data_IF_745145106491
#
_entry.id   IF_745145106491
#
_cell.length_a   1.000
_cell.length_b   1.000
_cell.length_c   1.000
_cell.angle_alpha   90.00
_cell.angle_beta   90.00
_cell.angle_gamma   90.00
#
_symmetry.space_group_name_H-M   'P 1'
#
loop_
_entity.id
_entity.type
_entity.pdbx_description
1 polymer ?
#
# COMPACT_ATOMS: atom_id res chain seq x y z
N UNK A 1 -2.14 4.31 2.25
CA UNK A 1 -1.29 6.12 2.64
C UNK A 1 -2.01 6.56 2.23
N UNK A 2 -2.21 7.83 3.34
CA UNK A 2 -2.51 8.60 3.27
C UNK A 2 -2.20 10.59 2.47
N UNK A 3 -2.89 10.26 0.79
CA UNK A 3 -2.16 11.01 0.10
C UNK A 3 -1.30 12.57 0.58
N UNK A 4 -2.04 13.29 1.58
CA UNK A 4 -0.98 14.53 2.35
C UNK A 4 0.81 13.82 3.20
N UNK A 5 0.66 12.38 3.28
CA UNK A 5 1.92 12.18 3.77
C UNK A 5 2.99 12.02 2.93
N UNK A 6 2.52 11.29 1.72
CA UNK A 6 3.46 11.22 0.25
C UNK A 6 3.87 12.93 -0.44
N UNK A 7 3.10 13.60 -0.31
CA UNK A 7 2.78 14.61 -0.99
C UNK A 7 4.10 15.60 -0.34
N UNK A 8 3.80 15.47 1.14
CA UNK A 8 4.92 15.91 1.98
C UNK A 8 5.94 15.79 1.87
N UNK A 9 6.42 14.29 2.44
CA UNK A 9 7.87 13.51 1.88
C UNK A 9 8.35 13.63 0.59
N UNK A 10 7.80 13.91 -0.54
CA UNK A 10 8.11 14.20 -1.60
C UNK A 10 8.37 15.54 -1.94
N UNK A 11 8.17 16.40 -1.57
CA UNK A 11 8.64 17.96 -1.28
C UNK A 11 9.84 17.62 -0.52
N UNK A 12 9.65 17.15 0.84
CA UNK A 12 10.81 17.47 1.97
C UNK A 12 12.48 16.58 0.99
N UNK A 13 11.96 15.59 0.37
CA UNK A 13 13.18 14.91 -0.25
C UNK A 13 13.27 15.35 -1.68
N UNK A 14 12.72 15.74 -2.31
CA UNK A 14 12.91 16.40 -4.04
C UNK A 14 12.71 17.70 -4.47
N UNK A 15 12.39 18.68 -2.89
CA UNK A 15 12.40 20.13 -3.71
C UNK A 15 11.20 20.20 -4.10
N UNK A 16 10.90 21.71 -4.08
CA UNK A 16 9.71 22.18 -5.19
C UNK A 16 10.30 22.33 -6.01
N UNK A 17 10.06 21.27 -7.38
CA UNK A 17 10.41 21.55 -8.55
C UNK A 17 9.52 21.87 -9.49
N UNK A 18 9.75 22.58 -10.83
CA UNK A 18 8.31 22.10 -11.32
C UNK A 18 7.98 21.02 -11.87
N UNK A 19 6.75 20.54 -12.04
CA UNK A 19 6.63 19.27 -11.79
C UNK A 19 6.15 17.96 -11.19
N UNK A 20 6.60 18.35 -9.88
CA UNK A 20 6.92 17.30 -8.48
C UNK A 20 5.47 16.88 -8.41
N UNK A 21 3.97 17.62 -8.08
CA UNK A 21 3.11 17.27 -8.31
C UNK A 21 2.10 16.65 -9.46
N UNK A 22 2.95 16.53 -10.32
CA UNK A 22 2.23 15.77 -11.52
C UNK A 22 3.39 14.38 -11.33
N UNK A 23 4.19 14.46 -10.90
CA UNK A 23 4.97 13.25 -10.58
C UNK A 23 4.55 12.47 -9.84
N UNK A 24 3.72 13.51 -8.55
CA UNK A 24 3.09 12.92 -7.40
C UNK A 24 2.45 11.77 -7.74
N UNK A 25 1.19 12.40 -8.12
CA UNK A 25 0.14 12.18 -8.95
C UNK A 25 -0.07 11.46 -9.68
N UNK A 26 1.25 10.67 -10.86
CA UNK A 26 1.42 9.44 -11.27
C UNK A 26 1.64 8.61 -10.67
N UNK A 27 2.85 8.87 -9.81
CA UNK A 27 3.25 7.90 -9.05
C UNK A 27 1.88 7.71 -7.72
N UNK A 28 1.19 8.55 -7.58
CA UNK A 28 0.04 8.08 -6.26
C UNK A 28 -0.79 7.28 -6.88
N UNK A 29 -1.25 7.30 -8.14
CA UNK A 29 -2.47 6.47 -9.47
C UNK A 29 -1.61 5.68 -9.46
N UNK A 30 -0.24 5.18 -9.96
CA UNK A 30 0.37 4.10 -10.39
C UNK A 30 0.22 3.15 -8.93
N UNK A 31 0.52 3.62 -7.90
CA UNK A 31 0.64 2.95 -6.45
C UNK A 31 -0.69 2.06 -6.31
N UNK A 32 -1.93 3.19 -6.48
CA UNK A 32 -3.22 2.53 -6.22
C UNK A 32 -3.88 1.22 -6.94
N UNK A 33 -3.38 1.91 -8.82
CA UNK A 33 -3.21 0.33 -9.40
C UNK A 33 -2.54 -0.98 -9.12
N UNK A 34 -1.48 -0.83 -8.44
CA UNK A 34 -0.76 -2.11 -8.64
C UNK A 34 -1.27 -2.69 -6.76
N UNK A 35 -1.83 -1.60 -6.13
CA UNK A 35 -2.29 -2.25 -5.16
C UNK A 35 -3.08 -3.21 -4.85
N UNK A 36 -4.31 -2.56 -5.56
CA UNK A 36 -5.90 -3.75 -6.23
C UNK A 36 -4.98 -4.83 -6.04
N UNK A 37 -4.47 -5.34 -7.17
CA UNK A 37 -4.18 -6.67 -7.36
C UNK A 37 -2.97 -7.48 -6.56
N UNK A 38 -2.64 -6.69 -5.67
CA UNK A 38 -1.77 -6.96 -4.74
C UNK A 38 -2.77 -7.37 -3.63
N UNK A 39 -3.30 -7.16 -3.39
CA UNK A 39 -4.83 -7.41 -2.54
C UNK A 39 -5.52 -8.36 -2.49
N UNK A 40 -5.18 -8.77 -4.27
CA UNK A 40 -6.60 -9.73 -4.46
C UNK A 40 -5.11 -11.05 -4.07
N UNK A 41 -4.16 -10.97 -4.53
CA UNK A 41 -3.19 -12.10 -4.39
C UNK A 41 -2.45 -12.53 -2.85
N UNK A 42 -2.68 -11.58 -2.44
CA UNK A 42 -1.66 -11.46 -0.87
C UNK A 42 -2.71 -11.74 -0.08
N UNK A 43 -4.03 -11.59 -0.15
CA UNK A 43 -5.00 -11.99 0.54
C UNK A 43 -4.92 -13.22 1.13
N UNK A 44 -4.96 -13.95 0.38
CA UNK A 44 -5.34 -15.48 0.29
C UNK A 44 -3.89 -16.36 0.84
N UNK A 45 -2.88 -15.62 0.53
CA UNK A 45 -1.33 -16.08 1.07
C UNK A 45 -1.92 -15.84 2.52
N UNK A 46 -2.11 -14.44 3.49
CA UNK A 46 -2.08 -14.16 4.65
C UNK A 46 -2.77 -15.17 5.25
N UNK A 47 -4.43 -15.11 4.71
CA UNK A 47 -5.33 -16.27 5.57
C UNK A 47 -4.97 -17.42 5.54
N UNK A 48 -3.91 -18.26 4.30
CA UNK A 48 -2.94 -19.34 4.89
C UNK A 48 -2.12 -19.16 6.23
N UNK A 49 -1.37 -18.65 5.87
CA UNK A 49 -0.81 -17.95 7.25
C UNK A 49 -1.23 -17.97 8.72
N UNK A 50 -1.73 -17.14 8.84
CA UNK A 50 -2.90 -16.94 9.65
C UNK A 50 -3.58 -18.44 10.21
N UNK A 51 -4.48 -18.87 9.39
CA UNK A 51 -4.85 -20.41 9.58
C UNK A 51 -4.15 -21.30 10.35
N UNK A 52 -2.81 -21.34 9.92
CA UNK A 52 -1.53 -22.00 10.12
C UNK A 52 -0.97 -21.45 12.01
N UNK A 53 -0.99 -20.35 11.49
CA UNK A 53 -0.43 -19.99 13.18
C UNK A 53 -1.59 -19.93 14.27
N UNK A 54 -3.22 -20.28 13.99
CA UNK A 54 -3.76 -19.99 14.71
C UNK A 54 -3.45 -21.70 15.08
N UNK A 55 -3.73 -22.40 16.52
CA UNK A 55 -3.83 -23.16 17.04
C UNK A 55 -5.53 -23.47 17.10
N UNK A 56 -6.22 -24.43 16.51
CA UNK A 56 -7.23 -24.72 16.37
C UNK A 56 -7.55 -24.82 17.48
N UNK A 57 -8.53 -24.32 18.27
CA UNK A 57 -8.83 -24.35 19.88
C UNK A 57 -10.45 -24.81 18.93
N UNK A 58 -10.33 -26.40 18.99
CA UNK A 58 -11.34 -27.33 19.02
C UNK A 58 -12.32 -26.83 20.02
N UNK A 59 -12.81 -26.26 20.19
CA UNK A 59 -13.46 -25.75 21.69
C UNK A 59 -15.29 -25.54 21.36
N UNK A 60 -15.74 -26.90 21.22
CA UNK A 60 -17.22 -27.15 20.96
C UNK A 60 -18.38 -27.05 19.76
#
# INVERSE_FOLDING_TARGET
MSALMSLVITLLHVGIRPGVVIDWLKAWGLSWVIAWPTIIIVSPLVNVVVNLLIRKDDGG
#
